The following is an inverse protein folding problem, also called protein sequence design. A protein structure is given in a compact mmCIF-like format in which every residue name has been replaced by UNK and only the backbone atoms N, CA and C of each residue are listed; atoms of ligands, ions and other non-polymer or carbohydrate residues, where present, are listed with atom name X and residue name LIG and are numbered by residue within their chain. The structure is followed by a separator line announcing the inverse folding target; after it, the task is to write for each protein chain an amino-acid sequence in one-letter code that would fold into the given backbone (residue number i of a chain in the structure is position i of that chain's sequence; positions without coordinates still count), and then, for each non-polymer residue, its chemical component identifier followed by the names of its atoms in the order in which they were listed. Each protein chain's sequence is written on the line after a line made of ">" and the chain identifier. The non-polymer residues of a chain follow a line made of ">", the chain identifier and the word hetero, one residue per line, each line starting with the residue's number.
data_IF_191723391908
#
_entry.id   IF_191723391908
#
_cell.length_a   1.000
_cell.length_b   1.000
_cell.length_c   1.000
_cell.angle_alpha   90.00
_cell.angle_beta   90.00
_cell.angle_gamma   90.00
#
_symmetry.space_group_name_H-M   'P 1'
#
loop_
_entity.id
_entity.type
_entity.pdbx_description
1 polymer ?
#
# COMPACT_ATOMS: atom_id res chain seq x y z
N UNK A 1 -2.21 46.60 11.53
CA UNK A 1 -1.95 45.22 12.11
C UNK A 1 -2.14 44.28 10.96
N UNK A 2 -1.21 43.55 10.81
CA UNK A 2 -1.28 42.01 10.10
C UNK A 2 -1.57 40.91 10.49
N UNK A 3 -2.88 40.84 10.58
CA UNK A 3 -3.36 39.32 10.90
C UNK A 3 -3.38 38.84 10.13
N UNK A 4 -1.90 37.46 10.44
CA UNK A 4 -1.73 36.63 9.88
C UNK A 4 -2.86 35.29 9.79
N UNK A 5 -3.02 35.57 8.49
CA UNK A 5 -4.22 34.81 8.22
C UNK A 5 -3.64 33.19 7.48
N UNK A 6 -3.56 32.32 8.58
CA UNK A 6 -3.17 31.07 8.70
C UNK A 6 -3.41 30.58 7.17
N UNK A 7 -2.07 29.52 6.83
CA UNK A 7 -1.85 29.01 5.59
C UNK A 7 -2.93 27.87 5.89
N UNK A 8 -4.02 27.00 5.09
CA UNK A 8 -4.65 26.38 5.35
C UNK A 8 -4.03 25.50 4.55
N UNK A 9 -2.92 24.79 4.90
CA UNK A 9 -2.42 23.78 4.39
C UNK A 9 -3.83 22.47 4.36
N UNK A 10 -4.09 22.27 2.65
CA UNK A 10 -5.11 21.10 3.23
C UNK A 10 -5.13 19.43 3.64
N UNK A 11 -5.18 18.72 4.18
CA UNK A 11 -4.99 18.28 5.25
C UNK A 11 -4.66 16.71 5.22
N UNK A 12 -3.22 16.36 5.03
CA UNK A 12 -2.53 15.27 4.68
C UNK A 12 -3.59 13.54 5.54
N UNK A 13 -4.47 14.15 6.11
CA UNK A 13 -5.14 13.00 6.89
C UNK A 13 -6.39 12.05 5.84
N UNK A 14 -6.79 12.69 5.05
CA UNK A 14 -7.55 11.83 4.34
C UNK A 14 -7.05 10.23 3.48
N UNK A 15 -5.88 10.85 1.97
CA UNK A 15 -5.18 9.84 1.88
C UNK A 15 -4.03 8.68 2.52
N UNK A 16 -3.85 9.01 3.92
CA UNK A 16 -3.36 8.17 5.10
C UNK A 16 -4.33 7.18 5.24
N UNK A 17 -5.62 7.66 5.57
CA UNK A 17 -6.65 7.26 6.32
C UNK A 17 -7.35 6.28 5.46
N UNK A 18 -7.43 6.42 4.28
CA UNK A 18 -8.24 5.85 2.73
C UNK A 18 -7.24 4.83 2.89
N UNK A 19 -5.68 5.00 2.67
CA UNK A 19 -4.98 4.11 2.46
C UNK A 19 -4.95 2.52 4.24
N UNK A 20 -4.92 3.40 4.80
CA UNK A 20 -5.38 2.22 6.20
C UNK A 20 -6.61 1.51 6.13
N UNK A 21 -7.69 2.10 5.55
CA UNK A 21 -9.02 1.86 5.75
C UNK A 21 -8.90 0.76 4.35
N UNK A 22 -8.54 0.84 3.36
CA UNK A 22 -7.88 -0.01 1.75
C UNK A 22 -7.65 -1.53 2.32
N UNK A 23 -6.52 -1.00 3.14
CA UNK A 23 -5.62 -2.48 3.65
C UNK A 23 -6.05 -2.96 5.12
N UNK A 24 -7.38 -2.53 5.70
CA UNK A 24 -8.09 -3.45 6.19
C UNK A 24 -9.03 -4.30 5.08
N UNK A 25 -9.94 -3.94 4.09
CA UNK A 25 -10.31 -4.57 3.72
C UNK A 25 -9.32 -5.90 3.21
N UNK A 26 -8.29 -5.35 2.33
CA UNK A 26 -7.30 -6.83 1.83
C UNK A 26 -7.29 -7.99 2.71
N UNK A 27 -6.64 -7.36 4.04
CA UNK A 27 -6.44 -8.11 5.13
C UNK A 27 -7.56 -8.95 5.52
N UNK A 28 -8.62 -8.51 5.22
CA UNK A 28 -9.84 -9.02 5.60
C UNK A 28 -9.85 -10.19 4.23
N UNK A 29 -9.93 -9.54 3.57
CA UNK A 29 -9.70 -10.93 1.81
C UNK A 29 -8.68 -12.44 2.14
N UNK A 30 -7.83 -11.80 2.54
CA UNK A 30 -6.30 -12.65 2.78
C UNK A 30 -7.35 -13.60 4.33
N UNK A 31 -7.91 -13.28 5.44
CA UNK A 31 -8.59 -13.80 6.16
C UNK A 31 -9.58 -14.99 5.50
N UNK A 32 -10.11 -14.22 4.68
CA UNK A 32 -11.58 -15.17 4.40
C UNK A 32 -10.88 -16.36 3.07
N UNK A 33 -10.01 -15.81 2.75
CA UNK A 33 -9.14 -16.79 1.36
C UNK A 33 -8.58 -17.60 2.10
N UNK A 34 -8.00 -17.62 3.53
CA UNK A 34 -7.23 -18.63 4.17
C UNK A 34 -8.40 -19.68 4.97
N UNK A 35 -9.45 -19.36 4.94
CA UNK A 35 -10.47 -20.20 5.87
C UNK A 35 -11.01 -21.06 4.57
N UNK A 36 -11.17 -20.29 2.91
CA UNK A 36 -11.44 -21.19 1.77
C UNK A 36 -10.41 -22.36 1.15
N UNK A 37 -9.40 -22.42 2.04
CA UNK A 37 -8.34 -23.25 2.47
C UNK A 37 -7.02 -23.11 1.29
N UNK A 38 -7.35 -21.71 0.81
CA UNK A 38 -6.56 -21.03 -0.50
C UNK A 38 -5.07 -20.55 0.02
N UNK A 39 -4.09 -20.71 -0.09
CA UNK A 39 -2.15 -21.01 0.42
C UNK A 39 -2.10 -19.82 0.67
N UNK A 40 -1.63 -19.28 1.50
CA UNK A 40 -1.43 -17.82 1.46
C UNK A 40 -0.07 -17.22 0.79
N UNK A 41 1.02 -18.04 0.54
CA UNK A 41 1.43 -17.34 -0.58
C UNK A 41 1.19 -17.19 -2.27
N UNK A 42 0.02 -18.02 -2.17
CA UNK A 42 -0.60 -17.95 -3.48
C UNK A 42 -1.74 -16.79 -3.46
N UNK A 43 -2.13 -16.41 -2.40
CA UNK A 43 -2.91 -15.28 -2.11
C UNK A 43 -2.13 -13.84 -2.06
N UNK A 44 -0.81 -13.76 -1.69
CA UNK A 44 0.16 -12.76 -1.72
C UNK A 44 0.87 -12.67 -3.30
N UNK A 45 1.03 -13.97 -4.05
CA UNK A 45 1.27 -13.33 -5.41
C UNK A 45 -0.05 -13.06 -6.61
N UNK A 46 -0.69 -13.37 -5.74
CA UNK A 46 -2.29 -12.49 -6.66
C UNK A 46 -2.54 -11.40 -6.42
N UNK A 47 -2.05 -11.08 -5.02
CA UNK A 47 -2.47 -9.63 -4.36
C UNK A 47 -1.41 -9.07 -5.03
N UNK A 48 -0.32 -9.05 -5.22
CA UNK A 48 0.72 -8.27 -6.21
C UNK A 48 0.57 -8.63 -7.50
N UNK A 49 0.01 -9.29 -8.02
CA UNK A 49 -0.45 -9.17 -9.44
C UNK A 49 -1.45 -7.99 -9.56
N UNK A 50 -2.87 -8.34 -8.89
CA UNK A 50 -3.44 -7.25 -9.23
C UNK A 50 -3.32 -5.40 -8.68
N UNK A 51 -2.18 -5.69 -7.52
CA UNK A 51 -1.83 -3.78 -7.38
C UNK A 51 -1.22 -3.60 -8.81
N UNK A 52 -0.22 -3.96 -9.23
CA UNK A 52 0.68 -3.53 -10.11
C UNK A 52 -0.38 -3.57 -11.51
N UNK A 53 -1.32 -4.88 -11.67
CA UNK A 53 -1.91 -4.36 -13.37
C UNK A 53 -3.28 -2.93 -12.50
N UNK A 54 -3.51 -2.59 -11.40
CA UNK A 54 -4.05 -1.58 -11.31
C UNK A 54 -3.49 0.08 -11.56
N UNK A 55 -2.14 -0.13 -10.47
CA UNK A 55 -0.89 0.67 -10.80
C UNK A 55 -0.64 1.10 -12.39
N UNK A 56 -0.39 -0.12 -13.18
CA UNK A 56 -0.44 -0.24 -14.96
C UNK A 56 -1.84 0.76 -15.31
N UNK A 57 -2.96 0.51 -15.05
CA UNK A 57 -4.17 1.00 -15.37
C UNK A 57 -4.22 2.48 -15.21
N UNK A 58 -3.59 2.86 -13.72
CA UNK A 58 -3.87 4.21 -13.65
C UNK A 58 -2.71 4.80 -14.44
N UNK A 59 -1.58 4.64 -14.37
CA UNK A 59 -0.86 5.61 -13.99
C UNK A 59 0.59 5.22 -15.50
N UNK A 60 -0.21 3.75 -15.93
CA UNK A 60 0.78 3.26 -17.27
C UNK A 60 1.98 2.24 -16.44
N UNK A 61 2.62 1.70 -17.81
CA UNK A 61 3.91 0.60 -17.30
C UNK A 61 4.93 1.37 -16.61
N UNK A 62 5.48 2.61 -17.44
CA UNK A 62 6.35 2.84 -16.71
C UNK A 62 6.50 3.70 -15.41
N UNK A 63 5.77 4.40 -15.18
CA UNK A 63 5.80 4.89 -13.89
C UNK A 63 5.18 3.70 -12.52
N UNK A 64 4.56 2.25 -13.32
CA UNK A 64 4.23 1.17 -12.41
C UNK A 64 5.93 0.39 -12.40
N UNK A 65 6.49 0.99 -13.32
CA UNK A 65 8.35 0.33 -12.91
C UNK A 65 8.85 1.04 -11.80
N UNK A 66 9.13 2.42 -12.35
CA UNK A 66 9.56 3.56 -11.71
C UNK A 66 8.98 3.12 -9.91
N UNK A 67 7.91 3.29 -9.89
CA UNK A 67 7.30 2.72 -8.48
C UNK A 67 8.05 1.29 -8.00
N UNK A 68 8.18 0.59 -8.68
CA UNK A 68 8.63 -1.07 -8.22
C UNK A 68 10.34 -0.59 -7.85
N UNK A 69 10.55 0.11 -8.62
CA UNK A 69 12.89 0.02 -8.47
C UNK A 69 12.74 0.23 -7.02
N UNK A 70 12.27 1.22 -6.28
CA UNK A 70 12.19 1.43 -4.66
C UNK A 70 11.58 0.27 -3.78
N UNK A 71 11.06 -0.93 -4.21
CA UNK A 71 10.50 -1.97 -3.86
C UNK A 71 11.44 -3.01 -3.27
N UNK A 72 12.81 -3.09 -3.43
CA UNK A 72 13.95 -4.24 -3.02
C UNK A 72 14.58 -3.37 -1.89
N UNK A 73 14.69 -1.97 -1.71
CA UNK A 73 15.62 -1.35 -0.71
C UNK A 73 14.57 -1.06 0.51
N UNK A 74 13.23 -0.82 0.08
CA UNK A 74 11.78 -0.68 1.35
C UNK A 74 12.13 -2.26 2.08
N UNK A 75 11.87 -3.33 1.26
CA UNK A 75 11.97 -4.93 1.39
C UNK A 75 13.41 -4.82 2.45
N UNK A 76 14.42 -4.97 2.18
CA UNK A 76 15.58 -4.96 2.95
C UNK A 76 15.63 -3.88 4.20
N UNK A 77 14.99 -2.87 3.99
CA UNK A 77 15.09 -2.26 5.09
C UNK A 77 14.09 -2.43 6.11
N UNK A 78 13.33 -3.20 6.25
CA UNK A 78 12.35 -3.65 6.70
C UNK A 78 10.86 -3.04 6.74
N UNK A 79 10.72 -2.25 5.78
CA UNK A 79 9.40 -1.79 5.92
C UNK A 79 7.90 -2.12 5.75
N UNK A 80 8.34 -3.74 5.42
CA UNK A 80 7.19 -4.58 5.46
C UNK A 80 7.05 -6.04 6.65
N UNK A 81 8.17 -5.63 7.34
CA UNK A 81 8.35 -6.69 8.63
C UNK A 81 7.45 -6.56 9.60
N UNK A 82 6.90 -7.06 10.12
CA UNK A 82 5.39 -6.81 11.11
C UNK A 82 6.68 -7.03 12.68
N UNK A 83 7.70 -7.38 12.69
CA UNK A 83 8.01 -7.52 13.90
C UNK A 83 9.73 -6.40 14.12
N UNK A 84 10.16 -6.76 14.95
CA UNK A 84 11.12 -5.70 14.98
C UNK A 84 12.24 -6.77 14.66
N UNK A 85 13.41 -6.69 13.66
CA UNK A 85 14.42 -7.10 13.60
C UNK A 85 15.38 -7.78 15.00
N UNK A 86 15.54 -8.91 15.49
CA UNK A 86 16.43 -9.29 16.59
C UNK A 86 18.18 -9.51 15.47
#
# INVERSE_FOLDING_TARGET
>A
MLEDYDYQSAPITDVAEEKRVALGYVTEAFAEAQLDGLDADCMAQAAIFAAFQELVATYGEEAAAEFAQGLPDRIRAGGFSIAPRH
#
